data_IF_485399197814
#
_entry.id   IF_485399197814
#
_cell.length_a   1.000
_cell.length_b   1.000
_cell.length_c   1.000
_cell.angle_alpha   90.00
_cell.angle_beta   90.00
_cell.angle_gamma   90.00
#
_symmetry.space_group_name_H-M   'P 1'
#
loop_
_entity.id
_entity.type
_entity.pdbx_description
1 polymer ?
#
# COMPACT_ATOMS: atom_id res chain seq x y z
N UNK A 1 9.86 0.05 34.52
CA UNK A 1 9.42 1.72 33.99
C UNK A 1 9.98 1.30 32.82
N UNK A 2 11.20 1.44 32.58
CA UNK A 2 12.21 0.92 31.88
C UNK A 2 11.68 -0.07 30.64
N UNK A 3 11.87 -1.18 31.56
CA UNK A 3 10.97 -2.19 31.03
C UNK A 3 10.08 -2.18 30.12
N UNK A 4 8.58 -1.58 30.15
CA UNK A 4 7.22 -1.54 29.66
C UNK A 4 7.65 -0.64 28.14
N UNK A 5 9.06 0.92 28.59
CA UNK A 5 9.39 1.02 27.02
C UNK A 5 9.82 0.23 26.03
N UNK A 6 11.07 -0.47 26.88
CA UNK A 6 11.07 -1.73 26.03
C UNK A 6 10.29 -2.59 25.28
N UNK A 7 9.66 -2.69 25.70
CA UNK A 7 8.30 -3.80 25.20
C UNK A 7 7.86 -3.02 23.79
N UNK A 8 7.25 -2.01 24.04
CA UNK A 8 6.64 -1.10 23.41
C UNK A 8 7.64 -0.92 22.14
N UNK A 9 8.90 -0.48 22.40
CA UNK A 9 9.19 -0.25 21.23
C UNK A 9 9.73 -1.52 20.09
N UNK A 10 9.52 -3.35 21.66
CA UNK A 10 9.74 -4.27 20.56
C UNK A 10 8.45 -4.09 19.44
N UNK A 11 7.13 -3.96 20.56
CA UNK A 11 5.82 -3.87 19.37
C UNK A 11 6.02 -2.92 17.91
N UNK A 12 6.82 -2.17 17.50
CA UNK A 12 6.83 -1.54 16.21
C UNK A 12 7.42 -2.38 15.31
N UNK A 13 8.68 -3.25 16.02
CA UNK A 13 8.77 -4.25 14.72
C UNK A 13 7.83 -4.81 13.99
N UNK A 14 7.09 -5.63 14.66
CA UNK A 14 6.05 -6.37 13.74
C UNK A 14 5.47 -5.47 12.97
N UNK A 15 5.20 -4.35 13.38
CA UNK A 15 4.33 -3.39 12.45
C UNK A 15 5.38 -3.28 10.80
N UNK A 16 6.42 -3.08 11.08
CA UNK A 16 7.22 -2.71 9.97
C UNK A 16 7.99 -3.97 8.96
N UNK A 17 7.30 -4.89 9.36
CA UNK A 17 8.30 -6.22 8.95
C UNK A 17 8.30 -5.98 7.45
N UNK A 18 7.95 -6.22 6.28
CA UNK A 18 8.25 -5.97 5.32
C UNK A 18 7.81 -4.09 3.87
N UNK A 19 7.22 -3.73 5.14
CA UNK A 19 6.74 -2.60 4.70
C UNK A 19 8.09 -1.35 4.44
N UNK A 20 7.67 -0.70 3.35
CA UNK A 20 9.03 0.07 3.07
C UNK A 20 8.07 1.85 2.97
N UNK A 21 8.28 2.58 3.57
CA UNK A 21 7.95 4.16 3.64
C UNK A 21 8.04 4.55 2.57
N UNK A 22 6.65 5.20 1.88
CA UNK A 22 7.31 6.14 0.26
C UNK A 22 6.58 7.12 0.33
N UNK A 23 5.89 7.57 1.35
CA UNK A 23 4.97 8.64 1.52
C UNK A 23 4.29 9.25 2.85
N UNK A 24 4.66 10.52 3.59
CA UNK A 24 4.20 10.61 4.69
C UNK A 24 3.65 12.29 4.89
N UNK A 25 2.85 12.47 5.39
CA UNK A 25 2.82 13.70 5.72
C UNK A 25 1.77 13.81 6.67
N UNK A 26 0.95 14.82 7.03
CA UNK A 26 0.45 15.19 8.92
C UNK A 26 -0.69 14.53 9.19
N UNK A 27 -1.55 14.04 7.72
CA UNK A 27 -2.59 13.02 8.12
C UNK A 27 -2.80 11.70 7.90
N UNK A 28 -1.42 10.69 6.64
CA UNK A 28 -1.70 9.79 6.23
C UNK A 28 -0.21 9.41 6.12
N UNK A 29 0.71 8.09 6.40
CA UNK A 29 1.56 7.66 5.42
C UNK A 29 1.02 6.82 4.77
N UNK A 30 1.97 6.30 3.87
CA UNK A 30 1.85 5.29 3.17
C UNK A 30 3.14 4.20 2.66
N UNK A 31 2.68 2.89 2.95
CA UNK A 31 3.92 2.27 2.92
C UNK A 31 3.96 1.46 1.67
N UNK A 32 4.43 0.44 1.09
CA UNK A 32 4.67 -0.46 0.12
C UNK A 32 5.29 -1.94 0.23
N UNK A 33 4.83 -2.83 -0.67
CA UNK A 33 5.97 -4.16 -0.22
C UNK A 33 6.19 -4.54 -1.13
N UNK A 34 6.86 -5.97 -1.68
CA UNK A 34 6.44 -6.46 -2.72
C UNK A 34 6.45 -8.15 -2.04
N UNK A 35 4.98 -8.57 -3.00
CA UNK A 35 4.90 -10.08 -3.00
C UNK A 35 4.47 -10.58 -3.97
N UNK A 36 4.50 -11.97 -4.10
CA UNK A 36 4.47 -12.79 -5.15
C UNK A 36 2.54 -13.49 -4.89
N UNK A 37 2.01 -13.20 -5.98
CA UNK A 37 0.69 -13.21 -6.27
C UNK A 37 0.46 -15.02 -7.10
N UNK A 38 -0.21 -16.27 -6.72
CA UNK A 38 -0.07 -16.71 -7.43
C UNK A 38 -1.45 -17.38 -7.78
N UNK A 39 -1.51 -17.69 -9.42
CA UNK A 39 -2.77 -18.65 -9.55
C UNK A 39 -2.61 -19.75 -9.80
N UNK A 40 -2.38 -20.32 -9.10
CA UNK A 40 -2.64 -22.06 -8.57
C UNK A 40 -3.37 -22.43 -9.91
N UNK A 41 -4.75 -22.14 -10.71
CA UNK A 41 -5.03 -22.80 -11.33
C UNK A 41 -4.65 -22.93 -13.00
N UNK A 42 -4.34 -21.46 -13.29
CA UNK A 42 -3.24 -21.03 -14.16
C UNK A 42 -2.15 -21.32 -14.23
N UNK A 43 -1.13 -21.77 -12.88
CA UNK A 43 -0.06 -21.72 -13.25
C UNK A 43 1.20 -21.05 -13.45
N UNK A 44 0.77 -19.64 -13.17
CA UNK A 44 0.99 -18.36 -13.07
C UNK A 44 1.21 -17.51 -12.15
N UNK A 45 2.41 -16.58 -11.52
CA UNK A 45 2.60 -16.06 -10.42
C UNK A 45 2.87 -14.76 -11.26
N UNK A 46 2.40 -13.83 -10.17
CA UNK A 46 2.09 -12.44 -10.49
C UNK A 46 3.22 -11.95 -9.61
N UNK A 47 3.74 -10.46 -9.66
CA UNK A 47 4.64 -10.08 -8.47
C UNK A 47 3.66 -8.58 -8.34
N UNK A 48 3.50 -8.38 -7.46
CA UNK A 48 3.02 -6.59 -7.29
C UNK A 48 3.24 -6.30 -6.14
N UNK A 49 3.17 -4.71 -5.81
CA UNK A 49 2.99 -3.36 -5.02
C UNK A 49 2.11 -3.88 -3.99
N UNK A 50 2.04 -4.45 -3.11
CA UNK A 50 0.97 -3.81 -2.03
C UNK A 50 0.88 -2.70 -1.34
N UNK A 51 -0.17 -2.07 -1.73
CA UNK A 51 0.08 -0.70 -0.43
C UNK A 51 -0.57 -0.78 0.72
N UNK A 52 -0.29 -0.27 1.81
CA UNK A 52 -0.68 -0.31 2.95
C UNK A 52 -0.67 1.44 3.28
N UNK A 53 -1.66 2.10 3.31
CA UNK A 53 -2.33 3.50 3.80
C UNK A 53 -2.76 3.57 5.56
N UNK A 54 -2.32 4.47 6.14
CA UNK A 54 -2.54 4.90 7.69
C UNK A 54 -3.00 5.94 7.79
N UNK A 55 -3.89 5.96 8.58
CA UNK A 55 -4.44 7.42 9.28
C UNK A 55 -4.00 7.79 10.53
N UNK A 56 -2.86 8.89 10.47
CA UNK A 56 -2.65 9.12 11.80
C UNK A 56 -3.41 10.23 12.72
N UNK A 57 -4.65 10.00 12.39
CA UNK A 57 -5.37 11.56 12.82
C UNK A 57 -6.59 10.53 13.16
N UNK A 58 -7.09 11.28 14.31
CA UNK A 58 -8.90 11.21 15.25
C UNK A 58 -9.67 11.65 14.42
N UNK A 59 -9.46 11.81 12.78
CA UNK A 59 -10.63 12.34 12.16
C UNK A 59 -10.77 11.56 10.80
N UNK A 60 -11.94 11.32 10.02
CA UNK A 60 -12.10 10.35 8.96
C UNK A 60 -11.53 11.16 7.84
N UNK A 61 -10.78 10.44 7.18
CA UNK A 61 -10.24 11.17 5.85
C UNK A 61 -10.56 10.34 4.55
N UNK A 62 -10.36 11.33 3.68
CA UNK A 62 -11.03 10.43 2.25
C UNK A 62 -9.77 10.67 1.64
N UNK A 63 -8.99 9.79 1.32
CA UNK A 63 -7.78 9.30 0.49
C UNK A 63 -8.25 9.13 -0.83
N UNK A 64 -7.26 9.82 -2.01
CA UNK A 64 -7.25 9.43 -2.99
C UNK A 64 -5.81 9.83 -3.56
N UNK A 65 -5.50 8.68 -4.54
CA UNK A 65 -4.42 8.84 -5.50
C UNK A 65 -4.61 8.00 -6.74
N UNK A 66 -3.00 7.99 -7.45
CA UNK A 66 -3.30 7.38 -8.52
C UNK A 66 -1.86 6.64 -8.76
N UNK A 67 -2.55 4.93 -9.64
CA UNK A 67 -1.31 4.13 -9.30
C UNK A 67 -0.84 4.38 -11.00
N UNK A 68 0.84 4.56 -10.15
CA UNK A 68 1.39 4.97 -11.54
C UNK A 68 2.03 6.23 -11.18
N UNK A 69 2.70 6.54 -12.38
CA UNK A 69 3.34 7.87 -12.87
C UNK A 69 2.37 8.57 -13.16
N UNK A 70 2.68 10.30 -13.33
CA UNK A 70 1.97 11.40 -13.76
C UNK A 70 1.10 11.27 -14.76
N UNK A 71 1.60 10.48 -15.91
CA UNK A 71 1.12 10.40 -16.96
C UNK A 71 0.25 9.19 -17.30
N UNK A 72 0.04 8.45 -15.85
CA UNK A 72 -0.46 7.39 -15.97
C UNK A 72 -2.16 7.64 -15.24
N UNK A 73 -2.17 9.14 -15.07
CA UNK A 73 -3.55 9.43 -14.45
C UNK A 73 -4.91 9.11 -15.16
N UNK A 74 -5.68 7.96 -14.86
CA UNK A 74 -6.92 7.65 -15.64
C UNK A 74 -8.32 6.78 -14.34
N UNK A 75 -9.08 7.00 -15.03
CA UNK A 75 -10.13 6.27 -14.12
C UNK A 75 -9.55 5.10 -13.19
N UNK A 76 -9.26 4.33 -14.68
CA UNK A 76 -8.64 3.07 -14.34
C UNK A 76 -7.30 3.05 -12.78
N UNK A 77 -6.61 4.15 -13.38
CA UNK A 77 -5.56 4.18 -12.21
C UNK A 77 -6.00 4.94 -10.59
N UNK A 78 -7.10 5.07 -10.60
CA UNK A 78 -7.44 6.18 -9.52
C UNK A 78 -7.77 5.03 -8.21
N UNK A 79 -7.61 5.65 -7.27
CA UNK A 79 -7.72 4.86 -6.13
C UNK A 79 -7.80 5.82 -4.88
N UNK A 80 -10.07 5.59 -4.61
CA UNK A 80 -10.02 6.41 -3.81
C UNK A 80 -11.05 5.84 -2.83
N UNK A 81 -10.61 5.90 -0.98
CA UNK A 81 -11.23 5.32 -0.40
C UNK A 81 -11.47 6.45 1.18
N UNK A 82 -12.51 5.71 2.20
CA UNK A 82 -12.26 6.11 3.24
C UNK A 82 -11.74 5.86 4.07
N UNK A 83 -11.19 6.41 5.25
CA UNK A 83 -10.26 5.76 6.20
C UNK A 83 -10.82 6.93 7.70
N UNK A 84 -11.20 5.41 8.56
CA UNK A 84 -11.64 5.81 9.71
C UNK A 84 -10.75 6.50 10.64
N UNK A 85 -10.58 7.04 11.93
CA UNK A 85 -9.63 7.66 12.71
C UNK A 85 -8.37 6.45 12.95
N UNK A 86 -7.77 6.75 12.67
CA UNK A 86 -6.25 5.38 13.08
C UNK A 86 -6.58 4.48 12.05
N UNK A 87 -7.38 4.40 11.43
CA UNK A 87 -7.40 3.49 10.86
C UNK A 87 -6.26 2.56 9.61
N UNK A 88 -6.16 1.33 9.17
CA UNK A 88 -4.82 0.96 8.31
C UNK A 88 -5.50 0.18 7.31
N UNK A 89 -5.82 0.29 6.20
CA UNK A 89 -5.74 -0.71 5.07
C UNK A 89 -4.69 -0.95 4.29
N UNK A 90 -4.30 -2.42 3.98
CA UNK A 90 -3.46 -2.74 3.32
C UNK A 90 -4.34 -3.58 2.08
N UNK A 91 -3.76 -3.53 1.48
CA UNK A 91 -3.52 -4.58 -0.11
C UNK A 91 -3.11 -5.90 0.48
N UNK A 92 -3.67 -6.57 -0.26
CA UNK A 92 -3.43 -8.50 -0.98
C UNK A 92 -3.58 -9.06 -1.90
N UNK A 93 -3.36 -10.18 -1.80
CA UNK A 93 -3.48 -10.75 -3.16
C UNK A 93 -4.56 -11.35 -3.26
N UNK A 94 -5.69 -11.02 -2.34
CA UNK A 94 -7.28 -11.49 -2.81
C UNK A 94 -7.90 -10.08 -3.52
N UNK A 95 -8.45 -10.51 -3.96
CA UNK A 95 -9.64 -9.45 -4.74
C UNK A 95 -10.26 -8.32 -3.90
N UNK A 96 -9.92 -6.88 -3.85
CA UNK A 96 -10.38 -6.01 -3.09
C UNK A 96 -11.00 -4.97 -3.91
N UNK A 97 -11.96 -4.46 -3.64
CA UNK A 97 -12.83 -3.53 -4.01
C UNK A 97 -11.72 -2.17 -4.30
N UNK A 98 -11.29 -2.07 -3.13
CA UNK A 98 -9.99 -1.12 -3.18
C UNK A 98 -8.91 -1.66 -3.78
N UNK A 99 -8.36 -0.41 -4.29
CA UNK A 99 -6.98 -1.32 -5.51
C UNK A 99 -5.83 -0.79 -4.44
N UNK A 100 -5.66 -1.75 -3.53
CA UNK A 100 -4.24 -1.69 -2.83
C UNK A 100 -3.32 -2.28 -3.66
N UNK A 101 -3.04 -2.13 -4.68
CA UNK A 101 -1.69 -3.16 -5.44
C UNK A 101 -1.46 -2.52 -6.70
N UNK A 102 -0.51 -2.38 -7.06
CA UNK A 102 0.26 -2.34 -8.15
C UNK A 102 1.07 -3.32 -9.11
N UNK A 103 0.94 -3.72 -10.22
CA UNK A 103 0.96 -4.90 -11.16
C UNK A 103 2.55 -4.44 -11.12
N UNK A 104 3.87 -5.34 -10.87
CA UNK A 104 4.72 -5.15 -10.83
C UNK A 104 5.77 -5.72 -11.92
N UNK A 105 4.85 -7.18 -11.98
CA UNK A 105 5.91 -7.90 -13.09
C UNK A 105 5.39 -9.82 -13.33
N UNK A 106 5.23 -10.21 -14.67
CA UNK A 106 4.63 -11.54 -14.45
C UNK A 106 6.20 -12.40 -14.06
N UNK A 107 5.74 -13.14 -13.15
CA UNK A 107 7.50 -14.09 -12.68
C UNK A 107 7.39 -15.24 -12.56
N UNK A 108 6.79 -15.87 -13.58
CA UNK A 108 6.68 -17.27 -13.57
C UNK A 108 7.57 -17.84 -15.14
N UNK A 109 8.65 -16.62 -15.17
CA UNK A 109 9.57 -17.36 -16.59
C UNK A 109 10.81 -16.46 -16.07
N UNK A 110 11.20 -16.64 -14.33
CA UNK A 110 12.52 -15.81 -13.72
C UNK A 110 12.41 -14.83 -13.59
N UNK A 111 11.77 -13.84 -13.88
CA UNK A 111 11.70 -12.59 -13.82
C UNK A 111 12.70 -11.69 -14.85
N UNK A 112 12.72 -12.40 -15.74
CA UNK A 112 13.10 -11.55 -16.86
C UNK A 112 12.54 -10.07 -17.35
N UNK A 113 11.33 -9.94 -17.19
CA UNK A 113 10.25 -9.39 -17.66
C UNK A 113 10.79 -7.76 -17.38
N UNK A 114 10.41 -7.08 -18.08
CA UNK A 114 10.19 -5.52 -17.19
C UNK A 114 9.65 -5.43 -16.47
N UNK A 115 10.32 -4.68 -15.00
CA UNK A 115 9.74 -4.44 -13.84
C UNK A 115 9.02 -3.02 -13.89
N UNK A 116 7.96 -2.98 -13.50
CA UNK A 116 7.36 -1.39 -13.12
C UNK A 116 7.57 -1.17 -11.84
N UNK A 117 8.21 0.14 -11.83
CA UNK A 117 8.76 0.65 -10.51
C UNK A 117 7.73 1.04 -9.61
N UNK A 118 7.91 1.41 -8.38
CA UNK A 118 6.72 1.28 -7.33
C UNK A 118 6.13 2.90 -7.69
N UNK A 119 5.25 3.62 -8.44
CA UNK A 119 4.77 5.08 -8.23
C UNK A 119 3.54 5.35 -7.88
N UNK A 120 3.17 6.18 -7.26
CA UNK A 120 1.74 6.98 -6.96
C UNK A 120 2.19 8.41 -7.39
N UNK A 121 1.06 8.82 -7.59
CA UNK A 121 0.77 10.43 -8.16
C UNK A 121 -0.16 11.08 -7.44
N UNK A 122 0.15 12.43 -7.18
CA UNK A 122 -1.32 12.88 -6.70
C UNK A 122 -2.34 12.49 -5.38
N UNK A 123 -1.33 12.35 -4.43
CA UNK A 123 -1.66 11.68 -3.28
C UNK A 123 -2.40 12.62 -2.32
N UNK A 124 -3.55 12.33 -1.83
CA UNK A 124 -4.20 13.65 -0.93
C UNK A 124 -4.85 12.97 -0.04
N UNK A 125 -5.35 13.57 1.21
CA UNK A 125 -6.11 13.24 2.16
C UNK A 125 -6.80 14.44 2.76
N UNK A 126 -8.17 14.30 2.76
CA UNK A 126 -9.02 15.28 3.33
C UNK A 126 -9.62 15.15 4.47
N UNK A 127 -10.05 15.91 5.50
CA UNK A 127 -10.97 15.45 6.88
C UNK A 127 -11.95 15.59 6.11
N UNK A 128 -12.96 15.03 6.52
CA UNK A 128 -14.57 14.49 6.54
C UNK A 128 -15.26 15.57 7.85
N UNK A 129 -15.98 16.13 7.62
CA UNK A 129 -16.67 16.69 9.33
C UNK A 129 -18.11 16.84 8.59
#
# INVERSE_FOLDING_TARGET
MKTLLVILAAGFFWLNEDWVPYFENKEIAVYHKTTLCEDIQNGVSFEYYLIQVRNKTNETLVVNFYLGSLNERSEENKVAFVLNPLEVKSGSCNYQPIKLRLFRSENYKKGKGNMTPFNLNTISAIEVH
#
